data_IF_554789407761
#
_entry.id   IF_554789407761
#
_cell.length_a   1.000
_cell.length_b   1.000
_cell.length_c   1.000
_cell.angle_alpha   90.00
_cell.angle_beta   90.00
_cell.angle_gamma   90.00
#
_symmetry.space_group_name_H-M   'P 1'
#
loop_
_entity.id
_entity.type
_entity.pdbx_description
1 polymer ?
#
# COMPACT_ATOMS: atom_id res chain seq x y z
N UNK A 1 -7.71 7.87 9.05
CA UNK A 1 -7.88 8.23 8.14
C UNK A 1 -9.38 7.56 7.28
N UNK A 2 -9.46 8.00 6.51
CA UNK A 2 -11.03 7.64 5.86
C UNK A 2 -10.72 7.28 4.37
N UNK A 3 -11.23 6.40 3.91
CA UNK A 3 -11.57 5.49 2.79
C UNK A 3 -12.70 6.62 2.08
N UNK A 4 -12.65 6.85 0.93
CA UNK A 4 -14.23 7.07 0.48
C UNK A 4 -14.27 6.87 -0.81
N UNK A 5 -15.75 6.82 -1.33
CA UNK A 5 -16.07 6.70 -2.83
C UNK A 5 -16.58 7.62 -3.49
N UNK A 6 -15.65 8.00 -4.37
CA UNK A 6 -16.21 9.11 -5.45
C UNK A 6 -17.13 8.32 -6.18
N UNK A 7 -18.17 8.68 -6.26
CA UNK A 7 -19.35 7.64 -7.47
C UNK A 7 -18.92 8.91 -8.31
N UNK A 8 -18.46 9.16 -9.33
CA UNK A 8 -18.02 9.34 -10.42
C UNK A 8 -19.40 9.12 -11.36
N UNK A 9 -20.06 10.30 -11.09
CA UNK A 9 -21.51 10.16 -11.87
C UNK A 9 -21.71 9.48 -13.46
N UNK A 10 -20.42 9.69 -14.15
CA UNK A 10 -20.89 8.95 -15.30
C UNK A 10 -19.91 8.27 -16.38
N UNK A 11 -19.28 7.35 -15.15
CA UNK A 11 -18.63 6.37 -15.36
C UNK A 11 -18.68 5.16 -14.76
N UNK A 12 -19.74 4.10 -15.39
CA UNK A 12 -20.01 2.67 -15.25
C UNK A 12 -18.91 1.44 -14.84
N UNK A 13 -17.78 2.05 -14.60
CA UNK A 13 -16.59 1.35 -14.47
C UNK A 13 -15.33 1.79 -13.52
N UNK A 14 -15.95 2.22 -12.84
CA UNK A 14 -15.26 3.08 -11.65
C UNK A 14 -15.64 2.55 -10.14
N UNK A 15 -15.20 1.02 -9.80
CA UNK A 15 -15.07 0.38 -8.42
C UNK A 15 -14.38 0.23 -7.73
N UNK A 16 -13.12 1.58 -7.86
CA UNK A 16 -12.29 1.41 -7.07
C UNK A 16 -12.30 2.85 -5.69
N UNK A 17 -12.10 2.16 -4.72
CA UNK A 17 -12.43 3.13 -3.32
C UNK A 17 -11.09 3.75 -3.36
N UNK A 18 -11.27 5.22 -3.34
CA UNK A 18 -9.94 6.16 -2.89
C UNK A 18 -9.65 6.53 -1.37
N UNK A 19 -8.32 6.58 -1.15
CA UNK A 19 -8.00 6.79 -0.22
C UNK A 19 -7.98 8.40 0.07
N UNK A 20 -7.85 9.14 1.08
CA UNK A 20 -7.40 10.69 1.52
C UNK A 20 -7.60 10.68 2.77
N UNK A 21 -6.59 11.63 3.29
CA UNK A 21 -6.44 12.36 4.55
C UNK A 21 -7.34 13.46 5.46
N UNK A 22 -8.01 13.47 6.05
CA UNK A 22 -9.08 14.55 6.21
C UNK A 22 -7.93 15.41 6.41
N UNK A 23 -8.37 16.63 6.07
CA UNK A 23 -7.08 17.64 6.62
C UNK A 23 -8.34 18.60 7.28
N UNK A 24 -9.23 19.34 7.02
CA UNK A 24 -10.54 20.15 8.20
C UNK A 24 -11.79 19.13 7.95
N UNK A 25 -12.22 19.35 9.27
CA UNK A 25 -13.54 18.84 8.89
C UNK A 25 -14.50 20.52 9.21
N UNK A 26 -15.22 20.91 8.00
CA UNK A 26 -16.37 21.69 8.31
C UNK A 26 -17.27 21.54 8.73
N UNK A 27 -18.08 22.71 9.33
CA UNK A 27 -19.41 22.89 9.85
C UNK A 27 -20.71 23.27 8.68
N UNK A 28 -21.85 23.01 8.82
CA UNK A 28 -22.54 22.87 7.71
C UNK A 28 -22.97 24.09 6.90
N UNK A 29 -22.78 24.08 5.65
CA UNK A 29 -22.84 24.81 4.48
C UNK A 29 -24.18 25.59 5.09
N UNK A 30 -24.41 26.87 4.39
CA UNK A 30 -25.72 27.02 4.39
C UNK A 30 -27.37 26.29 4.28
N UNK A 31 -26.41 25.55 2.98
CA UNK A 31 -27.87 24.73 2.07
C UNK A 31 -27.93 23.24 3.25
N UNK A 32 -27.39 22.74 4.28
CA UNK A 32 -27.39 21.74 5.06
C UNK A 32 -26.76 20.61 4.99
N UNK A 33 -25.67 21.04 4.08
CA UNK A 33 -24.48 20.14 3.78
C UNK A 33 -23.87 20.48 4.45
N UNK A 34 -22.97 19.20 5.01
CA UNK A 34 -21.65 18.74 5.84
C UNK A 34 -20.61 18.68 5.10
N UNK A 35 -19.21 19.46 4.62
CA UNK A 35 -18.29 19.10 3.48
C UNK A 35 -16.87 18.44 4.29
N UNK A 36 -16.04 17.97 4.10
CA UNK A 36 -14.60 17.70 4.65
C UNK A 36 -13.82 18.11 3.50
N UNK A 37 -12.91 19.15 4.14
CA UNK A 37 -11.89 19.23 3.39
C UNK A 37 -10.97 17.93 2.87
N UNK A 38 -10.25 17.30 2.27
CA UNK A 38 -9.37 16.43 2.02
C UNK A 38 -8.37 16.48 1.30
N UNK A 39 -7.15 15.74 1.53
CA UNK A 39 -5.82 15.29 0.86
C UNK A 39 -5.95 13.96 -0.46
N UNK A 40 -5.74 13.84 -1.69
CA UNK A 40 -5.73 12.66 -2.05
C UNK A 40 -4.52 11.83 -1.71
N UNK A 41 -4.39 10.19 -1.45
CA UNK A 41 -3.18 9.48 -2.13
C UNK A 41 -3.79 8.73 -3.25
N UNK A 42 -2.22 8.85 -3.88
CA UNK A 42 -2.07 8.17 -4.84
C UNK A 42 -1.71 6.83 -5.06
N UNK A 43 -2.48 5.57 -5.66
CA UNK A 43 -1.85 4.70 -5.70
C UNK A 43 -0.97 4.54 -6.99
N UNK A 44 0.57 4.06 -6.98
CA UNK A 44 1.35 3.50 -8.10
C UNK A 44 1.32 3.45 -9.79
N UNK A 45 -0.16 2.69 -9.39
CA UNK A 45 -1.13 2.71 -10.98
C UNK A 45 -1.34 4.52 -11.70
N UNK A 46 -1.73 5.20 -10.57
CA UNK A 46 -2.10 5.94 -10.78
C UNK A 46 -0.94 7.80 -10.84
N UNK A 47 0.34 7.29 -10.57
CA UNK A 47 1.19 8.20 -10.39
C UNK A 47 2.02 7.79 -11.90
N UNK A 48 2.93 8.90 -12.41
CA UNK A 48 3.54 9.65 -13.57
C UNK A 48 4.24 8.22 -13.57
N UNK A 49 4.43 7.69 -14.91
CA UNK A 49 5.49 6.46 -14.79
C UNK A 49 4.70 5.00 -14.47
N UNK A 50 3.70 4.90 -13.44
CA UNK A 50 2.78 3.63 -13.04
C UNK A 50 3.61 2.79 -12.17
N UNK A 51 3.13 2.03 -11.99
CA UNK A 51 3.45 0.62 -10.51
C UNK A 51 4.88 0.18 -11.30
N UNK A 52 5.84 0.26 -10.57
CA UNK A 52 6.95 -0.48 -10.47
C UNK A 52 7.47 -1.60 -9.88
N UNK A 53 8.35 -2.38 -9.96
CA UNK A 53 8.69 -3.66 -9.32
C UNK A 53 8.62 -3.65 -7.84
N UNK A 54 9.73 -2.40 -7.10
CA UNK A 54 9.38 -1.99 -6.02
C UNK A 54 8.37 -1.69 -5.21
N UNK A 55 7.92 -1.01 -5.70
CA UNK A 55 6.27 -0.82 -4.86
C UNK A 55 5.55 -1.47 -4.35
N UNK A 56 4.72 -1.32 -3.87
CA UNK A 56 4.66 -2.53 -2.32
C UNK A 56 2.80 -2.17 -3.06
N UNK A 57 1.75 -3.48 -2.51
CA UNK A 57 1.07 -3.91 -3.34
C UNK A 57 0.00 -2.13 -2.33
N UNK A 58 0.12 -2.18 -1.38
CA UNK A 58 -1.04 -1.15 -0.59
C UNK A 58 -0.07 -0.24 -0.42
N UNK A 59 1.00 0.29 -0.91
CA UNK A 59 1.49 1.62 -1.36
C UNK A 59 0.65 2.98 -1.69
N UNK A 60 0.94 3.77 -1.43
CA UNK A 60 -0.03 5.27 -1.36
C UNK A 60 1.07 6.31 -1.49
N UNK A 61 0.68 7.17 -2.13
CA UNK A 61 1.70 8.29 -2.68
C UNK A 61 1.07 9.72 -1.56
N UNK A 62 1.27 10.40 -1.11
CA UNK A 62 0.44 11.73 -0.91
C UNK A 62 0.68 12.40 -1.87
N UNK A 63 -0.27 13.31 -1.87
CA UNK A 63 -0.91 14.04 -3.03
C UNK A 63 -0.75 15.63 -2.47
N UNK A 64 -0.58 16.88 -2.94
CA UNK A 64 -1.19 17.81 -3.22
C UNK A 64 -2.29 18.64 -3.75
N UNK A 65 -3.05 17.05 -3.80
CA UNK A 65 -4.41 17.16 -4.63
C UNK A 65 -5.44 17.40 -3.55
N UNK A 66 -6.11 18.69 -3.42
CA UNK A 66 -6.64 18.88 -2.54
C UNK A 66 -8.14 19.08 -2.80
N UNK A 67 -9.55 18.39 -2.22
CA UNK A 67 -10.81 18.75 -2.52
C UNK A 67 -11.70 18.78 -1.57
N UNK A 68 -13.05 19.20 -1.46
CA UNK A 68 -13.74 19.88 -0.75
C UNK A 68 -15.25 18.28 -0.95
N UNK A 69 -15.29 17.49 -0.14
CA UNK A 69 -15.98 16.59 -0.39
C UNK A 69 -17.53 16.69 0.84
N UNK A 70 -18.72 15.86 -0.23
CA UNK A 70 -19.59 15.79 0.46
C UNK A 70 -19.05 14.85 2.17
N UNK A 71 -18.91 14.71 3.11
CA UNK A 71 -19.27 13.98 4.43
C UNK A 71 -19.80 12.41 3.97
N UNK A 72 -21.24 12.34 3.23
CA UNK A 72 -22.19 11.55 2.91
C UNK A 72 -21.14 10.43 1.71
N UNK A 73 -20.29 10.78 1.03
CA UNK A 73 -19.31 10.09 0.22
C UNK A 73 -18.04 9.00 0.67
N UNK A 74 -18.21 9.39 2.21
CA UNK A 74 -17.41 8.63 3.30
C UNK A 74 -17.82 7.12 3.12
N UNK A 75 -16.92 6.10 3.07
CA UNK A 75 -17.09 4.69 3.11
C UNK A 75 -16.92 4.49 4.65
N UNK A 76 -15.86 4.69 5.37
CA UNK A 76 -15.13 4.32 6.39
C UNK A 76 -13.73 4.79 6.83
N UNK A 77 -13.07 4.05 7.84
CA UNK A 77 -11.90 4.86 8.19
C UNK A 77 -10.92 3.34 7.93
N UNK A 78 -10.38 3.95 7.55
CA UNK A 78 -8.65 3.57 7.42
C UNK A 78 -7.78 3.69 8.06
N UNK A 79 -6.38 2.86 7.96
CA UNK A 79 -5.15 2.82 8.24
C UNK A 79 -4.27 2.93 7.23
N UNK A 80 -3.59 4.24 7.06
CA UNK A 80 -2.34 4.25 6.39
C UNK A 80 -1.18 4.77 7.33
N UNK A 81 -0.16 3.59 7.55
CA UNK A 81 0.92 3.11 7.60
C UNK A 81 2.62 4.29 7.26
N UNK A 82 2.94 4.74 8.25
CA UNK A 82 4.34 5.34 7.64
C UNK A 82 5.17 4.15 7.14
N UNK A 83 6.41 4.16 6.28
CA UNK A 83 7.04 3.30 5.80
C UNK A 83 7.41 2.90 7.09
N UNK A 84 8.15 2.93 8.23
CA UNK A 84 8.61 2.13 9.44
C UNK A 84 7.16 1.64 10.07
N UNK A 85 6.36 1.37 10.24
CA UNK A 85 5.35 0.83 10.84
C UNK A 85 4.96 -0.49 9.72
N UNK A 86 4.44 0.10 8.63
CA UNK A 86 4.24 -0.92 7.68
C UNK A 86 5.43 -2.09 7.87
N UNK A 87 6.84 -2.02 7.46
CA UNK A 87 7.78 -2.52 7.61
C UNK A 87 8.07 -3.32 8.70
N UNK A 88 7.74 -2.88 9.59
CA UNK A 88 7.56 -4.27 11.31
C UNK A 88 6.37 -4.00 11.94
N UNK A 89 5.17 -4.50 10.92
CA UNK A 89 3.80 -4.69 11.66
C UNK A 89 3.77 -6.05 12.16
N UNK A 90 4.06 -6.39 13.19
CA UNK A 90 3.94 -7.89 13.58
C UNK A 90 2.31 -8.32 13.60
N UNK A 91 1.47 -7.15 13.40
CA UNK A 91 0.64 -8.11 13.12
C UNK A 91 0.18 -8.95 11.87
N UNK A 92 1.03 -8.81 10.73
CA UNK A 92 0.89 -9.07 9.23
C UNK A 92 2.37 -10.14 9.40
N UNK A 93 2.03 -11.18 8.46
CA UNK A 93 2.93 -12.44 8.60
C UNK A 93 3.85 -11.78 7.91
N UNK A 94 5.28 -12.24 8.15
CA UNK A 94 6.29 -11.64 8.14
C UNK A 94 7.40 -12.94 7.93
N UNK A 95 7.85 -12.83 6.82
CA UNK A 95 9.30 -13.73 6.90
C UNK A 95 10.56 -13.30 7.39
N UNK A 96 11.55 -14.15 7.70
CA UNK A 96 13.44 -13.26 7.59
C UNK A 96 14.37 -13.93 6.71
N UNK A 97 14.69 -13.40 5.77
CA UNK A 97 15.91 -13.27 5.09
C UNK A 97 16.88 -14.10 5.83
N UNK A 98 17.39 -14.82 5.31
CA UNK A 98 18.45 -15.81 5.72
C UNK A 98 19.87 -15.10 5.12
N UNK A 99 20.20 -14.19 4.90
CA UNK A 99 21.24 -13.50 4.40
C UNK A 99 21.78 -12.06 4.95
N UNK A 100 20.72 -11.05 5.16
CA UNK A 100 20.53 -10.21 5.93
C UNK A 100 19.89 -9.94 7.17
N UNK A 101 19.61 -11.20 7.55
CA UNK A 101 18.68 -10.56 8.92
C UNK A 101 17.35 -9.82 9.15
N UNK A 102 16.83 -9.01 8.50
CA UNK A 102 15.44 -8.52 8.11
C UNK A 102 14.55 -9.27 7.76
N UNK A 103 13.44 -8.57 7.89
CA UNK A 103 12.01 -9.40 7.91
C UNK A 103 10.75 -8.36 6.92
N UNK A 104 10.46 -9.50 6.14
CA UNK A 104 9.91 -8.52 4.90
C UNK A 104 8.20 -9.34 5.30
N UNK A 105 6.83 -8.71 4.58
CA UNK A 105 5.61 -9.30 4.85
C UNK A 105 5.55 -10.34 3.67
N UNK A 106 5.00 -11.11 4.08
CA UNK A 106 4.73 -12.11 3.00
C UNK A 106 3.87 -11.49 1.98
N UNK A 107 2.87 -10.66 1.63
CA UNK A 107 2.47 -10.11 0.86
C UNK A 107 3.52 -9.26 0.23
N UNK A 108 4.18 -8.95 0.76
CA UNK A 108 4.95 -7.85 -0.01
C UNK A 108 6.23 -8.51 -0.89
N UNK A 109 6.32 -9.94 -0.51
CA UNK A 109 7.24 -10.95 -1.36
C UNK A 109 6.22 -11.76 -2.36
N UNK A 110 5.30 -11.89 -2.74
CA UNK A 110 4.03 -12.37 -3.26
C UNK A 110 3.95 -13.93 -2.69
N UNK A 111 4.27 -13.90 -1.23
CA UNK A 111 4.17 -15.00 -0.86
C UNK A 111 2.60 -15.45 -0.06
N UNK A 112 2.22 -16.60 -0.19
CA UNK A 112 0.75 -16.84 0.94
C UNK A 112 1.10 -17.59 2.23
N UNK A 113 0.21 -17.41 3.41
CA UNK A 113 0.50 -17.93 4.52
C UNK A 113 0.69 -19.24 4.09
N UNK A 114 0.14 -20.04 3.40
CA UNK A 114 0.55 -21.34 3.30
C UNK A 114 1.74 -21.99 2.93
N UNK A 115 2.98 -20.63 2.12
CA UNK A 115 4.29 -20.94 1.77
C UNK A 115 5.15 -20.57 2.23
N UNK A 116 4.53 -19.58 3.41
CA UNK A 116 5.26 -19.43 4.56
C UNK A 116 6.45 -20.55 5.38
N UNK A 117 5.72 -21.72 5.79
CA UNK A 117 6.52 -22.58 6.55
C UNK A 117 7.64 -23.25 5.48
N UNK A 118 7.21 -23.71 4.10
CA UNK A 118 7.67 -23.75 3.50
C UNK A 118 9.51 -23.09 3.03
N UNK A 119 8.94 -21.69 2.86
CA UNK A 119 9.99 -20.86 2.46
C UNK A 119 10.63 -20.73 3.41
N UNK A 120 10.42 -20.49 4.57
CA UNK A 120 10.97 -20.40 6.18
C UNK A 120 12.34 -21.62 6.20
N UNK A 121 11.63 -22.65 6.21
CA UNK A 121 12.02 -23.91 5.87
C UNK A 121 13.42 -24.02 4.64
N UNK A 122 13.35 -23.67 3.35
CA UNK A 122 14.25 -23.73 2.66
C UNK A 122 15.13 -22.57 2.66
N UNK A 123 14.74 -21.31 3.67
CA UNK A 123 15.99 -20.31 3.88
C UNK A 123 15.38 -19.56 2.66
N UNK A 124 14.82 -18.49 3.06
CA UNK A 124 14.35 -17.50 2.30
C UNK A 124 15.09 -16.66 2.33
N UNK A 125 15.43 -15.62 0.99
CA UNK A 125 16.29 -14.93 0.62
C UNK A 125 15.50 -13.41 -0.15
N UNK A 126 15.74 -12.12 0.69
CA UNK A 126 14.61 -11.35 -0.10
C UNK A 126 15.92 -11.02 -1.21
N UNK A 127 15.05 -9.74 -2.31
CA UNK A 127 15.34 -9.73 -2.98
C UNK A 127 16.30 -8.95 -3.47
N UNK A 128 16.69 -7.78 -2.87
CA UNK A 128 18.04 -7.03 -2.79
C UNK A 128 19.47 -8.35 -2.48
N UNK A 129 19.71 -9.39 -1.56
CA UNK A 129 20.48 -10.22 -1.27
C UNK A 129 20.34 -10.77 -2.56
N UNK A 130 19.64 -11.49 -3.01
CA UNK A 130 19.51 -12.43 -3.78
C UNK A 130 20.56 -11.36 -5.41
N UNK A 131 20.10 -10.00 -5.91
CA UNK A 131 20.09 -9.29 -6.93
C UNK A 131 21.79 -9.31 -6.51
N UNK A 132 21.89 -9.24 -4.99
CA UNK A 132 23.59 -8.87 -5.29
C UNK A 132 24.50 -9.62 -5.28
N UNK A 133 23.61 -11.07 -4.82
CA UNK A 133 24.46 -12.25 -5.00
C UNK A 133 24.46 -13.15 -6.42
N UNK A 134 23.72 -12.37 -7.46
CA UNK A 134 24.06 -12.73 -8.97
C UNK A 134 24.89 -11.65 -9.74
N UNK A 135 24.82 -10.18 -8.81
CA UNK A 135 25.82 -9.11 -9.19
C UNK A 135 27.39 -9.33 -9.06
N UNK A 136 27.59 -10.21 -7.93
CA UNK A 136 28.58 -10.87 -7.51
C UNK A 136 28.82 -12.48 -8.38
N UNK A 137 28.19 -12.48 -9.08
CA UNK A 137 28.72 -13.92 -9.96
C UNK A 137 28.58 -15.58 -9.35
N UNK A 138 27.41 -15.69 -8.27
CA UNK A 138 27.33 -16.51 -7.15
C UNK A 138 25.46 -17.32 -8.05
N UNK A 139 25.59 -18.54 -8.51
CA UNK A 139 24.24 -19.00 -8.63
C UNK A 139 24.05 -20.16 -7.53
N UNK A 140 22.99 -20.62 -7.28
CA UNK A 140 21.45 -19.89 -7.23
C UNK A 140 20.95 -20.20 -6.28
N UNK A 141 20.48 -19.52 -5.21
CA UNK A 141 19.04 -19.50 -4.52
C UNK A 141 17.94 -19.69 -5.11
N UNK A 142 17.32 -20.26 -4.75
CA UNK A 142 15.42 -20.19 -5.94
C UNK A 142 15.36 -18.77 -5.65
N UNK A 143 15.13 -18.06 -6.68
CA UNK A 143 14.10 -17.01 -7.02
C UNK A 143 12.77 -17.39 -7.10
N UNK A 144 11.94 -16.49 -6.59
CA UNK A 144 10.49 -16.35 -7.14
C UNK A 144 10.43 -15.52 -7.46
N UNK A 145 10.04 -14.85 -8.77
CA UNK A 145 9.25 -13.83 -9.93
C UNK A 145 7.72 -13.50 -8.70
#
# INVERSE_FOLDING_TARGET
MLLLHLLSHDFPLCTYVQVAKIEQISSRKANGSSVITISWYYRPEEAHGGRKSYHGRDELFPSDHYDDINVQSVEGPCRVLTRGEYTYNPDLDMIQCTCCEDFFHAACIGATNEELPYLSNLGFVCMECAMAKEAAGALPGTYRK
#
